data_IF_623917504226
#
_entry.id   IF_623917504226
#
_cell.length_a   1.000
_cell.length_b   1.000
_cell.length_c   1.000
_cell.angle_alpha   90.00
_cell.angle_beta   90.00
_cell.angle_gamma   90.00
#
_symmetry.space_group_name_H-M   'P 1'
#
loop_
_entity.id
_entity.type
_entity.pdbx_description
1 polymer ?
#
# COMPACT_ATOMS: atom_id res chain seq x y z
N UNK A 1 6.73 -13.40 6.60
CA UNK A 1 7.94 -12.91 7.03
C UNK A 1 7.79 -11.35 6.56
N UNK A 2 8.67 -10.51 7.16
CA UNK A 2 8.65 -8.96 6.06
C UNK A 2 9.71 -9.66 5.32
N UNK A 3 9.47 -9.02 3.92
CA UNK A 3 10.95 -9.12 3.12
C UNK A 3 11.41 -7.47 3.06
N UNK A 4 12.75 -7.41 3.10
CA UNK A 4 14.18 -6.63 3.28
C UNK A 4 14.81 -6.79 2.08
N UNK A 5 15.21 -5.24 1.74
CA UNK A 5 16.45 -4.76 0.92
C UNK A 5 17.58 -5.66 1.68
N UNK A 6 18.39 -6.35 0.89
CA UNK A 6 19.80 -6.98 1.55
C UNK A 6 20.71 -6.24 0.75
N UNK A 7 20.54 -5.96 -0.35
CA UNK A 7 21.66 -4.88 -1.27
C UNK A 7 20.71 -4.61 -2.14
N UNK A 8 21.31 -3.07 -2.52
CA UNK A 8 21.37 -2.05 -3.34
C UNK A 8 22.11 -2.18 -4.40
N UNK A 9 22.82 -1.99 -5.90
CA UNK A 9 23.45 -1.81 -6.22
C UNK A 9 22.93 -0.84 -7.74
N UNK A 10 23.62 0.46 -7.81
CA UNK A 10 23.04 1.66 -8.60
C UNK A 10 23.94 2.40 -9.42
N UNK A 11 24.14 2.30 -10.20
CA UNK A 11 25.13 2.86 -11.41
C UNK A 11 24.08 3.89 -12.76
N UNK A 12 24.64 5.38 -12.69
CA UNK A 12 24.40 6.08 -13.95
C UNK A 12 22.63 6.95 -13.52
N UNK A 13 22.53 6.72 -12.20
CA UNK A 13 21.22 7.57 -11.19
C UNK A 13 21.06 8.49 -11.08
N UNK A 14 20.45 9.63 -12.08
CA UNK A 14 20.28 10.83 -11.68
C UNK A 14 21.62 11.72 -10.94
N UNK A 15 21.52 11.67 -9.81
CA UNK A 15 23.49 11.86 -8.94
C UNK A 15 24.21 10.75 -9.01
N UNK A 16 23.58 9.86 -9.04
CA UNK A 16 24.74 8.63 -8.69
C UNK A 16 25.29 8.43 -9.91
N UNK A 17 26.73 7.95 -9.68
CA UNK A 17 27.74 7.46 -10.66
C UNK A 17 27.69 6.10 -10.28
N UNK A 18 27.66 5.97 -9.03
CA UNK A 18 28.04 3.86 -8.46
C UNK A 18 27.68 4.45 -7.32
N UNK A 19 26.64 3.76 -6.88
CA UNK A 19 26.73 3.15 -5.46
C UNK A 19 26.76 1.59 -5.30
N UNK A 20 27.00 1.15 -4.18
CA UNK A 20 26.96 -0.15 -3.42
C UNK A 20 26.43 -0.15 -2.03
N UNK A 21 25.32 -0.73 -1.77
CA UNK A 21 24.56 -0.37 -0.12
C UNK A 21 24.47 -1.75 0.43
N UNK A 22 24.54 -1.92 1.04
CA UNK A 22 23.89 -3.59 2.13
C UNK A 22 24.03 -3.14 3.52
N UNK A 23 21.92 -2.65 3.73
CA UNK A 23 21.53 -2.61 4.50
C UNK A 23 22.11 -3.62 5.72
N UNK A 24 21.74 -2.54 6.57
CA UNK A 24 21.74 -3.62 7.91
C UNK A 24 20.63 -4.30 8.12
N UNK A 25 20.88 -6.01 8.28
CA UNK A 25 19.65 -6.96 8.32
C UNK A 25 18.60 -6.43 9.25
N UNK A 26 18.81 -5.75 10.68
CA UNK A 26 18.07 -4.94 11.73
C UNK A 26 18.51 -3.74 12.01
N UNK A 27 17.57 -3.15 12.21
CA UNK A 27 17.69 -1.95 12.68
C UNK A 27 17.90 -0.86 11.72
N UNK A 28 18.57 0.21 12.09
CA UNK A 28 18.35 1.90 10.54
C UNK A 28 19.44 1.58 10.03
N UNK A 29 19.09 1.68 8.99
CA UNK A 29 20.26 2.42 7.99
C UNK A 29 20.51 3.70 7.37
N UNK A 30 21.53 4.44 8.25
CA UNK A 30 21.27 6.27 7.49
C UNK A 30 22.60 5.97 6.16
N UNK A 31 22.08 6.79 5.35
CA UNK A 31 22.21 7.71 4.66
C UNK A 31 23.04 8.54 4.58
N UNK A 32 23.95 8.78 5.26
CA UNK A 32 24.55 10.26 5.67
C UNK A 32 25.33 11.39 4.23
N UNK A 33 25.51 12.38 4.22
CA UNK A 33 26.95 12.88 3.35
C UNK A 33 26.26 14.51 3.06
N UNK A 34 27.03 15.33 2.29
CA UNK A 34 26.56 17.16 2.42
C UNK A 34 25.59 16.58 1.16
N UNK A 35 25.21 18.00 1.09
CA UNK A 35 23.65 18.33 0.01
C UNK A 35 24.30 18.67 -1.13
N UNK A 36 23.67 17.61 -2.27
CA UNK A 36 23.89 17.36 -3.49
C UNK A 36 24.69 16.42 -3.52
N UNK A 37 25.12 15.53 -2.89
CA UNK A 37 25.86 14.15 -3.04
C UNK A 37 24.81 12.66 -3.15
N UNK A 38 23.62 12.80 -3.51
CA UNK A 38 22.84 11.96 -4.75
C UNK A 38 22.16 11.00 -3.10
N UNK A 39 22.34 11.40 -2.09
CA UNK A 39 21.49 10.73 -0.64
C UNK A 39 19.51 10.31 -1.26
N UNK A 40 19.01 11.59 -1.70
CA UNK A 40 17.57 11.36 -2.50
C UNK A 40 18.03 10.71 -3.68
N UNK A 41 18.86 10.74 -4.15
CA UNK A 41 18.80 9.85 -5.56
C UNK A 41 18.99 8.01 -5.22
N UNK A 42 19.52 7.78 -4.23
CA UNK A 42 19.83 6.31 -3.22
C UNK A 42 18.06 5.96 -3.55
N UNK A 43 17.32 6.80 -2.69
CA UNK A 43 15.69 6.37 -2.32
C UNK A 43 14.76 6.38 -3.45
N UNK A 44 15.37 7.50 -4.63
CA UNK A 44 14.49 7.93 -5.92
C UNK A 44 14.72 6.28 -6.71
N UNK A 45 16.29 5.78 -6.60
CA UNK A 45 16.75 4.21 -7.34
C UNK A 45 15.69 3.37 -6.51
N UNK A 46 15.84 3.41 -5.63
CA UNK A 46 14.75 2.03 -4.70
C UNK A 46 13.85 2.01 -5.17
N UNK A 47 13.08 3.05 -5.07
CA UNK A 47 11.71 3.79 -5.25
C UNK A 47 11.29 2.81 -6.68
N UNK A 48 12.00 3.32 -7.66
CA UNK A 48 11.79 3.17 -9.26
C UNK A 48 12.19 1.41 -9.56
N UNK A 49 13.38 1.01 -9.03
CA UNK A 49 13.45 -0.23 -9.08
C UNK A 49 12.39 -1.55 -8.16
N UNK A 50 11.85 -1.16 -7.57
CA UNK A 50 10.63 -1.86 -6.57
C UNK A 50 9.47 -1.64 -7.19
N UNK A 51 8.69 0.14 -7.43
CA UNK A 51 7.60 0.45 -7.72
C UNK A 51 6.84 0.08 -8.74
N UNK A 52 8.02 0.58 -9.69
CA UNK A 52 7.85 0.44 -11.47
C UNK A 52 8.08 1.72 -11.94
N UNK A 53 7.33 2.05 -13.14
CA UNK A 53 7.87 3.20 -14.27
C UNK A 53 7.04 4.56 -13.30
N UNK A 54 5.85 4.07 -12.52
CA UNK A 54 5.33 5.15 -12.05
C UNK A 54 6.83 6.10 -11.09
N UNK A 55 7.48 5.53 -10.62
CA UNK A 55 8.36 5.86 -9.60
C UNK A 55 9.36 6.30 -10.47
N UNK A 56 9.59 6.19 -11.48
CA UNK A 56 10.76 6.34 -12.48
C UNK A 56 10.95 8.43 -12.70
N UNK A 57 12.45 8.65 -12.07
CA UNK A 57 12.91 9.93 -11.94
C UNK A 57 12.33 10.66 -13.71
N UNK A 58 12.26 11.80 -13.68
CA UNK A 58 11.67 12.06 -14.85
C UNK A 58 13.45 12.43 -15.81
N UNK A 59 14.53 12.87 -15.32
CA UNK A 59 16.27 12.51 -15.38
C UNK A 59 16.79 11.21 -14.76
N UNK A 60 16.07 9.76 -15.27
CA UNK A 60 16.88 8.97 -14.57
C UNK A 60 17.87 8.45 -15.10
N UNK A 61 18.33 9.16 -16.32
CA UNK A 61 19.82 8.56 -15.99
C UNK A 61 20.56 9.67 -15.92
N UNK A 62 21.89 9.50 -15.59
CA UNK A 62 22.64 10.56 -14.74
C UNK A 62 23.17 11.79 -16.41
N UNK A 63 23.84 12.74 -16.29
CA UNK A 63 24.09 13.84 -16.84
C UNK A 63 25.30 13.54 -17.39
N UNK A 64 25.36 13.47 -18.68
CA UNK A 64 27.11 13.14 -19.20
C UNK A 64 27.18 11.69 -19.25
N UNK A 65 26.21 10.77 -18.71
CA UNK A 65 27.06 9.55 -18.52
C UNK A 65 26.55 8.99 -20.43
N UNK A 66 27.55 8.32 -20.59
CA UNK A 66 27.23 7.11 -21.70
C UNK A 66 27.05 5.89 -22.06
N UNK A 67 27.04 5.55 -20.77
CA UNK A 67 26.00 3.86 -20.26
C UNK A 67 25.07 4.30 -19.49
N UNK A 68 23.88 3.28 -19.92
CA UNK A 68 22.44 3.63 -19.31
C UNK A 68 22.53 3.53 -18.42
N UNK A 69 21.56 4.06 -17.33
CA UNK A 69 21.18 3.49 -15.72
C UNK A 69 21.35 2.10 -15.52
N UNK A 70 21.85 1.63 -14.53
CA UNK A 70 21.35 0.38 -14.23
C UNK A 70 21.03 0.44 -12.59
N UNK A 71 20.29 -0.74 -12.39
CA UNK A 71 19.86 -0.44 -10.79
C UNK A 71 19.41 -2.37 -10.12
N UNK A 72 20.01 -2.68 -9.08
CA UNK A 72 19.95 -3.83 -9.20
C UNK A 72 19.81 -4.24 -7.48
N UNK A 73 18.35 -4.55 -6.99
CA UNK A 73 18.11 -4.97 -5.92
C UNK A 73 18.09 -6.15 -5.37
N UNK A 74 19.04 -6.54 -4.38
CA UNK A 74 18.71 -8.09 -3.58
C UNK A 74 17.78 -8.42 -2.50
N UNK A 75 16.36 -8.64 -2.58
CA UNK A 75 15.66 -9.00 -1.34
C UNK A 75 16.22 -10.65 -0.50
N UNK A 76 15.71 -10.40 0.93
CA UNK A 76 15.94 -11.44 1.81
C UNK A 76 15.15 -12.54 1.55
N UNK A 77 14.17 -12.92 0.87
CA UNK A 77 14.03 -13.78 0.62
C UNK A 77 14.49 -14.05 -1.16
N UNK A 78 15.74 -13.72 -1.38
CA UNK A 78 16.48 -14.58 -2.51
C UNK A 78 16.09 -13.79 -3.57
N UNK A 79 14.54 -13.22 -4.03
CA UNK A 79 14.46 -12.16 -5.47
C UNK A 79 15.13 -11.24 -5.67
N UNK A 80 15.59 -10.93 -6.69
CA UNK A 80 16.73 -10.12 -7.56
C UNK A 80 15.94 -9.33 -8.58
N UNK A 81 15.82 -7.88 -8.22
CA UNK A 81 15.30 -7.11 -8.75
C UNK A 81 16.19 -6.11 -10.01
N UNK A 82 16.30 -6.29 -10.91
CA UNK A 82 17.04 -5.74 -12.29
C UNK A 82 16.47 -4.82 -13.06
N UNK A 83 16.44 -3.59 -13.36
CA UNK A 83 16.74 -2.16 -14.97
C UNK A 83 17.92 -1.71 -15.48
N UNK A 84 17.97 -2.49 -16.49
CA UNK A 84 19.12 -2.22 -17.04
C UNK A 84 18.91 -1.50 -18.92
N UNK A 85 19.84 -1.13 -19.57
CA UNK A 85 19.36 -0.87 -20.85
C UNK A 85 18.76 0.65 -21.31
N UNK A 86 18.74 1.23 -21.89
CA UNK A 86 18.27 2.73 -22.69
C UNK A 86 16.50 2.81 -22.28
N UNK A 87 16.13 1.40 -22.24
CA UNK A 87 14.56 1.51 -21.98
C UNK A 87 14.33 1.00 -20.39
N UNK A 88 15.35 1.30 -19.78
CA UNK A 88 15.04 0.72 -18.39
C UNK A 88 14.42 -0.80 -18.13
N UNK A 89 14.62 -1.76 -18.79
CA UNK A 89 14.23 -3.10 -18.83
C UNK A 89 14.14 -3.44 -17.72
N UNK A 90 12.77 -4.22 -16.87
CA UNK A 90 13.03 -4.77 -15.70
C UNK A 90 12.89 -6.20 -15.81
N UNK A 91 13.94 -6.87 -14.84
CA UNK A 91 13.70 -8.22 -15.10
C UNK A 91 13.73 -8.55 -13.20
N UNK A 92 13.01 -9.58 -12.54
CA UNK A 92 12.98 -10.10 -11.89
C UNK A 92 13.09 -11.30 -11.86
N UNK A 93 14.12 -11.78 -11.06
CA UNK A 93 14.34 -13.03 -10.79
C UNK A 93 13.96 -14.02 -9.55
N UNK A 94 13.44 -14.57 -9.02
CA UNK A 94 13.22 -15.60 -8.11
C UNK A 94 14.50 -16.62 -7.36
N UNK A 95 14.22 -16.80 -6.39
CA UNK A 95 15.72 -18.05 -6.13
C UNK A 95 15.30 -19.16 -6.83
N UNK A 96 14.64 -19.74 -7.31
CA UNK A 96 15.09 -20.95 -8.96
C UNK A 96 15.28 -20.25 -10.19
N UNK A 97 15.64 -19.29 -10.02
CA UNK A 97 16.22 -18.97 -11.27
C UNK A 97 14.65 -18.38 -12.38
N UNK A 98 13.57 -18.32 -12.00
CA UNK A 98 13.00 -18.10 -13.06
C UNK A 98 12.47 -16.60 -13.45
N UNK A 99 12.70 -16.45 -13.92
CA UNK A 99 12.34 -14.39 -14.54
C UNK A 99 10.94 -14.42 -14.87
N UNK A 100 10.73 -13.01 -14.15
CA UNK A 100 9.46 -12.51 -13.97
C UNK A 100 9.19 -10.81 -14.48
N UNK A 101 8.03 -10.52 -14.28
CA UNK A 101 8.00 -9.20 -14.37
C UNK A 101 7.44 -7.87 -12.82
N UNK A 102 6.66 -7.27 -12.84
CA UNK A 102 6.21 -5.85 -12.23
C UNK A 102 5.47 -6.88 -11.23
N UNK A 103 4.72 -8.27 -11.66
CA UNK A 103 3.26 -8.40 -11.20
C UNK A 103 3.80 -9.24 -9.49
N UNK A 104 5.46 -9.94 -9.70
CA UNK A 104 5.91 -10.66 -8.75
C UNK A 104 6.14 -9.69 -7.68
N UNK A 105 6.89 -8.93 -7.86
CA UNK A 105 6.98 -7.46 -7.27
C UNK A 105 5.91 -6.73 -6.28
N UNK A 106 4.81 -6.54 -6.92
CA UNK A 106 3.83 -6.17 -6.35
C UNK A 106 2.97 -7.07 -5.12
N UNK A 107 3.71 -8.12 -5.47
CA UNK A 107 3.32 -9.18 -4.06
C UNK A 107 4.25 -9.47 -3.22
N UNK A 108 5.32 -8.22 -2.98
CA UNK A 108 5.82 -8.24 -1.80
C UNK A 108 6.63 -6.69 -1.16
N UNK A 109 6.04 -6.18 -2.40
CA UNK A 109 6.27 -4.38 -2.11
C UNK A 109 5.34 -3.81 -1.79
N UNK A 110 5.04 -3.22 -0.38
CA UNK A 110 3.88 -2.57 0.04
C UNK A 110 4.18 -1.12 -0.79
N UNK A 111 2.72 -0.58 -1.05
CA UNK A 111 2.97 0.86 -1.86
C UNK A 111 3.64 2.06 -0.78
N UNK A 112 3.05 2.17 0.45
CA UNK A 112 3.91 2.73 1.53
C UNK A 112 5.14 2.86 1.64
N UNK A 113 6.00 1.88 1.61
CA UNK A 113 7.23 1.77 1.66
C UNK A 113 7.98 2.41 0.50
N UNK A 114 7.17 2.53 -0.65
CA UNK A 114 7.71 3.53 -1.70
C UNK A 114 7.46 4.93 -1.83
N UNK A 115 6.07 5.33 -0.91
CA UNK A 115 5.91 6.85 -1.41
C UNK A 115 5.02 7.07 0.14
N UNK A 116 6.58 7.43 0.67
CA UNK A 116 6.42 8.25 2.14
C UNK A 116 5.94 9.44 2.05
N UNK A 117 6.12 10.34 1.21
CA UNK A 117 5.73 11.95 0.84
C UNK A 117 4.23 11.81 0.55
N UNK A 118 3.83 10.80 -0.26
CA UNK A 118 1.77 10.67 -0.39
C UNK A 118 1.53 10.22 0.91
N UNK A 119 1.98 9.16 1.98
CA UNK A 119 1.65 9.17 3.15
C UNK A 119 1.64 10.48 3.55
N UNK A 120 2.49 10.97 3.95
CA UNK A 120 2.41 12.28 4.98
C UNK A 120 1.56 13.53 4.24
N UNK A 121 1.42 13.23 3.41
CA UNK A 121 0.38 13.97 2.78
C UNK A 121 -1.02 13.90 2.91
N UNK A 122 -1.13 12.52 2.69
CA UNK A 122 -2.66 11.61 3.38
C UNK A 122 -3.36 12.51 4.32
N UNK A 123 -4.67 12.37 4.39
CA UNK A 123 -5.83 12.58 5.29
C UNK A 123 -5.47 11.46 6.60
N UNK A 124 -5.70 11.82 7.76
CA UNK A 124 -5.92 11.10 8.96
C UNK A 124 -6.42 9.70 8.49
N UNK A 125 -7.19 9.29 7.84
CA UNK A 125 -8.47 8.31 7.09
C UNK A 125 -7.95 7.79 6.48
N UNK A 126 -7.26 8.18 5.57
CA UNK A 126 -6.11 7.26 3.72
C UNK A 126 -4.43 6.96 5.23
N UNK A 127 -3.89 7.62 6.23
CA UNK A 127 -3.19 7.26 7.10
C UNK A 127 -3.75 6.17 7.83
N UNK A 128 -4.73 6.17 8.59
CA UNK A 128 -4.94 5.02 9.55
C UNK A 128 -5.29 3.43 8.63
N UNK A 129 -6.33 3.87 7.58
CA UNK A 129 -6.36 2.63 6.60
C UNK A 129 -4.60 2.15 6.13
N UNK A 130 -3.80 3.00 5.54
CA UNK A 130 -2.61 2.32 5.00
C UNK A 130 -2.10 1.62 6.11
N UNK A 131 -1.91 2.23 7.83
CA UNK A 131 -1.19 1.36 8.52
C UNK A 131 -1.92 0.36 8.83
N UNK A 132 -2.72 0.63 8.62
CA UNK A 132 -4.39 -0.83 9.35
C UNK A 132 -3.73 -2.44 8.32
N UNK A 133 -3.58 -1.88 6.70
CA UNK A 133 -3.42 -2.60 6.06
C UNK A 133 -1.67 -2.95 6.16
N UNK A 134 -0.74 -2.23 6.69
CA UNK A 134 0.33 -2.85 6.92
C UNK A 134 0.44 -3.51 7.98
N UNK A 135 -0.27 -3.70 9.25
CA UNK A 135 -0.48 -4.42 10.43
C UNK A 135 -1.13 -5.69 9.94
N UNK A 136 -1.92 -5.54 8.93
CA UNK A 136 -2.61 -6.77 7.79
C UNK A 136 -3.41 -6.96 8.71
N UNK A 137 -4.69 -6.27 9.75
CA UNK A 137 -6.08 -6.34 10.32
C UNK A 137 -7.12 -5.34 9.53
N UNK A 138 -6.61 -4.84 8.20
CA UNK A 138 -7.35 -3.95 7.14
C UNK A 138 -8.53 -4.44 6.52
N UNK A 139 -8.56 -5.78 6.49
CA UNK A 139 -9.36 -6.78 5.86
C UNK A 139 -10.33 -7.21 7.11
N UNK A 140 -9.95 -7.46 8.56
CA UNK A 140 -10.87 -7.48 9.38
C UNK A 140 -11.98 -7.04 9.75
N UNK A 141 -11.22 -5.73 9.85
CA UNK A 141 -12.07 -4.15 9.73
C UNK A 141 -12.76 -3.71 9.18
N UNK A 142 -12.71 -3.77 7.90
CA UNK A 142 -13.37 -3.50 6.93
C UNK A 142 -15.04 -5.02 6.76
N UNK A 143 -14.61 -5.74 7.29
CA UNK A 143 -15.92 -6.84 7.73
C UNK A 143 -16.56 -6.53 9.10
N UNK A 144 -16.02 -6.59 10.02
CA UNK A 144 -16.76 -5.53 10.95
C UNK A 144 -17.68 -4.62 10.72
N UNK A 145 -17.02 -3.15 9.94
CA UNK A 145 -17.80 -2.24 9.26
C UNK A 145 -18.64 -2.38 8.62
N UNK A 146 -19.22 -3.33 7.90
CA UNK A 146 -19.86 -4.17 7.00
C UNK A 146 -20.97 -4.92 7.69
N UNK A 147 -20.22 -5.32 8.87
CA UNK A 147 -21.74 -6.15 9.70
C UNK A 147 -22.43 -4.99 10.73
N UNK A 148 -21.48 -4.39 11.31
CA UNK A 148 -22.05 -3.00 12.07
C UNK A 148 -23.21 -2.02 11.38
N UNK A 149 -22.78 -1.81 9.88
CA UNK A 149 -23.66 -1.34 8.91
C UNK A 149 -25.06 -2.05 8.67
N UNK A 150 -24.45 -3.68 8.47
CA UNK A 150 -25.88 -4.32 8.05
C UNK A 150 -26.92 -4.12 9.55
N UNK A 151 -26.09 -4.16 10.83
CA UNK A 151 -27.10 -4.27 12.32
C UNK A 151 -27.67 -2.84 12.40
N UNK A 152 -27.10 -1.74 11.96
CA UNK A 152 -27.80 -0.48 11.75
C UNK A 152 -28.53 -0.40 11.00
N UNK A 153 -28.65 -0.71 9.71
CA UNK A 153 -29.64 -0.64 8.85
C UNK A 153 -30.67 -1.34 9.44
N UNK A 154 -30.50 -2.49 9.75
CA UNK A 154 -31.47 -3.84 10.41
C UNK A 154 -32.28 -2.77 11.21
N UNK A 155 -31.54 -2.58 12.06
CA UNK A 155 -31.95 -1.67 13.78
C UNK A 155 -33.30 -0.41 13.26
N UNK A 156 -32.28 0.63 12.07
CA UNK A 156 -32.98 1.36 11.47
C UNK A 156 -34.74 0.92 10.68
N UNK A 157 -34.61 -0.24 9.77
CA UNK A 157 -35.61 -0.64 9.31
C UNK A 157 -36.74 -1.20 9.94
N UNK A 158 -36.72 -1.77 11.25
CA UNK A 158 -36.90 -2.54 12.49
C UNK A 158 -37.78 -1.38 12.93
N UNK A 159 -36.97 0.31 13.29
CA UNK A 159 -37.79 1.19 13.91
C UNK A 159 -38.63 2.07 13.28
N UNK A 160 -38.62 2.10 11.62
CA UNK A 160 -39.52 2.46 10.62
C UNK A 160 -40.93 1.73 11.29
N UNK A 161 -40.59 0.26 10.75
CA UNK A 161 -41.71 -0.28 10.85
C UNK A 161 -42.81 -0.47 11.86
N UNK A 162 -42.00 -0.34 13.45
CA UNK A 162 -42.44 -0.25 14.51
C UNK A 162 -43.50 0.92 14.70
N UNK A 163 -42.93 2.40 14.41
CA UNK A 163 -43.53 3.46 14.46
C UNK A 163 -44.42 3.51 13.03
N UNK A 164 -44.55 2.84 11.82
CA UNK A 164 -45.68 2.39 11.28
C UNK A 164 -46.67 1.64 11.53
N UNK A 165 -46.12 0.77 12.94
CA UNK A 165 -47.29 -0.23 13.28
C UNK A 165 -48.51 0.90 14.59
N UNK A 166 -47.36 1.20 14.85
CA UNK A 166 -47.88 2.17 16.57
C UNK A 166 -48.69 3.06 15.92
N UNK A 167 -48.64 3.68 14.55
CA UNK A 167 -49.29 4.80 14.09
C UNK A 167 -50.67 4.34 13.44
N UNK A 168 -50.58 2.85 12.90
CA UNK A 168 -51.82 2.19 12.51
C UNK A 168 -52.80 1.98 13.34
N UNK A 169 -51.81 1.59 14.44
CA UNK A 169 -52.83 0.86 16.05
C UNK A 169 -53.41 2.44 16.66
N UNK A 170 -52.83 3.42 16.72
CA UNK A 170 -53.45 4.62 16.95
C UNK A 170 -54.61 5.40 16.49
N UNK A 171 -54.62 4.77 15.16
CA UNK A 171 -55.79 5.08 13.88
C UNK A 171 -56.74 4.36 13.83
N UNK A 172 -56.44 2.81 14.43
CA UNK A 172 -57.69 2.42 15.11
C UNK A 172 -58.71 2.52 16.23
N UNK A 173 -60.30 2.93 15.82
CA UNK A 173 -61.45 3.14 16.43
C UNK A 173 -61.35 2.23 17.56
N UNK A 174 -61.13 2.80 19.25
CA UNK A 174 -61.15 1.84 20.24
C UNK A 174 -62.88 1.64 20.68
N UNK A 175 -63.04 0.39 20.70
CA UNK A 175 -64.41 0.25 21.35
C UNK A 175 -63.91 -0.54 22.75
N UNK A 176 -64.35 0.56 24.00
CA UNK A 176 -64.12 -0.07 25.37
C UNK A 176 -64.67 -0.79 26.03
N UNK A 177 -66.45 -0.78 24.98
CA UNK A 177 -66.94 -1.68 25.90
C UNK A 177 -67.95 -2.89 24.97
N UNK A 178 -66.87 -3.40 24.34
CA UNK A 178 -66.38 -4.24 23.28
C UNK A 178 -66.50 -6.00 24.48
N UNK A 179 -67.13 -6.78 23.81
CA UNK A 179 -67.01 -7.62 24.75
C UNK A 179 -65.71 -8.50 24.71
N UNK A 180 -64.89 -8.99 25.34
CA UNK A 180 -63.17 -9.60 25.24
C UNK A 180 -63.62 -11.12 24.66
N UNK A 181 -64.32 -11.49 24.38
CA UNK A 181 -64.76 -13.02 23.84
C UNK A 181 -65.96 -12.76 22.92
N UNK A 182 -65.83 -13.33 21.36
CA UNK A 182 -66.43 -13.51 20.68
C UNK A 182 -68.17 -14.55 20.95
N UNK A 183 -69.10 -13.93 21.21
CA UNK A 183 -70.67 -15.28 21.08
C UNK A 183 -70.28 -16.35 20.87
#
# INVERSE_FOLDING_TARGET
>A
MSVKITALEAENVKRIKAVALTPAPTGLTLVGGNNNQGKTSVLDALAWALGGEKFRPAAAQRDGAVAPAHLRVTLSNGVVVERKGKNSSLTVTDPTGRRSGQQLLNAFVEPLALDLPRFMEASDKEKADILLRIIGIGNELHLRDMEIKSIYDKRTFTGQLAQQKKHFADELISYPDAPEQPL
#
